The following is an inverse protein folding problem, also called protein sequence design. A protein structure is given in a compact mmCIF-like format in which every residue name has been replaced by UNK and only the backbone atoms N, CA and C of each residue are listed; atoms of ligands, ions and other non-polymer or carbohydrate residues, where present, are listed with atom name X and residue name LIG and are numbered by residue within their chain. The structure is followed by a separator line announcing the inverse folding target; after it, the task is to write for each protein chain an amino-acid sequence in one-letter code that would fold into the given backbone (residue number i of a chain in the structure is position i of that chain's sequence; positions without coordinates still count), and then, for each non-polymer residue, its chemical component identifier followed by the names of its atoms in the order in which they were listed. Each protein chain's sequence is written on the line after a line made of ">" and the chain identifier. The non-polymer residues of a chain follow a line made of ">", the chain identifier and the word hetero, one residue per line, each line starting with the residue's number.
data_IF_381076243149
#
_entry.id   IF_381076243149
#
_cell.length_a   1.000
_cell.length_b   1.000
_cell.length_c   1.000
_cell.angle_alpha   90.00
_cell.angle_beta   90.00
_cell.angle_gamma   90.00
#
_symmetry.space_group_name_H-M   'P 1'
#
loop_
_entity.id
_entity.type
_entity.pdbx_description
1 polymer ?
#
# COMPACT_ATOMS: atom_id res chain seq x y z
N UNK A 1 -30.14 15.22 -34.73
CA UNK A 1 -29.00 14.23 -34.40
C UNK A 1 -27.40 14.44 -33.75
N UNK A 2 -27.07 15.60 -34.15
CA UNK A 2 -25.61 15.72 -33.08
C UNK A 2 -25.58 15.89 -31.58
N UNK A 3 -26.75 16.00 -30.96
CA UNK A 3 -26.98 16.19 -29.34
C UNK A 3 -26.82 14.64 -28.98
N UNK A 4 -27.48 13.87 -29.88
CA UNK A 4 -27.58 12.49 -28.90
C UNK A 4 -25.92 11.40 -28.93
N UNK A 5 -24.99 11.82 -29.39
CA UNK A 5 -23.64 11.80 -29.22
C UNK A 5 -22.61 11.87 -28.13
N UNK A 6 -23.28 13.80 -27.75
CA UNK A 6 -23.05 14.05 -26.73
C UNK A 6 -23.37 13.53 -25.11
N UNK A 7 -24.59 12.96 -25.23
CA UNK A 7 -25.07 12.34 -24.23
C UNK A 7 -24.66 11.09 -23.96
N UNK A 8 -24.31 10.26 -24.71
CA UNK A 8 -23.37 9.05 -25.11
C UNK A 8 -21.88 8.61 -24.15
N UNK A 9 -20.97 10.06 -24.55
CA UNK A 9 -20.02 10.29 -23.90
C UNK A 9 -19.73 10.66 -22.68
N UNK A 10 -20.82 10.89 -22.06
CA UNK A 10 -20.36 11.46 -20.41
C UNK A 10 -20.92 10.00 -19.57
N UNK A 11 -21.72 9.08 -20.03
CA UNK A 11 -22.04 7.88 -19.62
C UNK A 11 -20.81 7.23 -19.03
N UNK A 12 -19.83 7.12 -19.85
CA UNK A 12 -18.52 6.32 -20.09
C UNK A 12 -17.92 6.79 -18.92
N UNK A 13 -17.78 8.47 -17.81
CA UNK A 13 -16.71 8.72 -17.39
C UNK A 13 -17.41 7.95 -15.89
N UNK A 14 -18.16 7.85 -15.90
CA UNK A 14 -18.57 7.38 -13.97
C UNK A 14 -18.55 5.66 -13.91
N UNK A 15 -18.42 5.05 -15.32
CA UNK A 15 -18.67 3.86 -15.11
C UNK A 15 -17.25 3.21 -14.65
N UNK A 16 -16.02 3.83 -14.54
CA UNK A 16 -14.63 2.85 -14.21
C UNK A 16 -14.65 3.02 -12.66
N UNK A 17 -15.45 4.20 -11.65
CA UNK A 17 -15.25 4.36 -9.99
C UNK A 17 -16.19 2.84 -9.80
N UNK A 18 -17.09 2.65 -10.31
CA UNK A 18 -18.41 1.64 -9.89
C UNK A 18 -17.74 0.69 -10.07
N UNK A 19 -16.88 0.17 -11.24
CA UNK A 19 -16.56 -1.34 -11.55
C UNK A 19 -15.30 -1.18 -10.87
N UNK A 20 -14.60 -0.92 -10.58
CA UNK A 20 -13.03 -1.08 -9.56
C UNK A 20 -14.02 -1.42 -8.44
N UNK A 21 -14.99 -0.54 -7.82
CA UNK A 21 -15.49 -0.87 -6.03
C UNK A 21 -16.06 -2.02 -6.39
N UNK A 22 -17.22 -2.66 -7.35
CA UNK A 22 -17.62 -3.62 -7.23
C UNK A 22 -16.61 -4.72 -7.57
N UNK A 23 -15.55 -4.87 -8.46
CA UNK A 23 -14.41 -6.02 -7.93
C UNK A 23 -13.73 -6.12 -6.50
N UNK A 24 -13.50 -4.58 -6.27
CA UNK A 24 -13.27 -4.92 -4.53
C UNK A 24 -13.96 -5.59 -3.73
N UNK A 25 -15.20 -5.25 -3.93
CA UNK A 25 -16.15 -5.81 -3.21
C UNK A 25 -16.40 -7.38 -3.37
N UNK A 26 -16.56 -8.18 -4.81
CA UNK A 26 -16.11 -9.30 -4.85
C UNK A 26 -15.19 -10.22 -4.28
N UNK A 27 -13.96 -9.43 -4.27
CA UNK A 27 -12.60 -10.11 -4.01
C UNK A 27 -13.12 -10.09 -2.46
N UNK A 28 -13.60 -9.23 -1.76
CA UNK A 28 -13.52 -9.33 -0.23
C UNK A 28 -14.17 -10.19 0.22
N UNK A 29 -15.38 -10.69 -0.75
CA UNK A 29 -16.45 -11.63 -0.32
C UNK A 29 -16.19 -12.93 -0.19
N UNK A 30 -14.97 -12.95 -1.67
CA UNK A 30 -14.36 -14.36 -1.76
C UNK A 30 -13.60 -14.89 -1.18
N UNK A 31 -13.07 -14.25 -0.49
CA UNK A 31 -11.61 -14.26 0.74
C UNK A 31 -12.28 -13.97 2.06
N UNK A 32 -13.44 -13.68 2.50
CA UNK A 32 -13.28 -13.41 3.82
C UNK A 32 -13.67 -14.96 4.53
N UNK A 33 -13.00 -15.40 5.87
CA UNK A 33 -13.38 -16.63 6.43
C UNK A 33 -12.54 -17.62 5.78
N UNK A 34 -12.07 -17.32 4.10
CA UNK A 34 -11.41 -18.60 3.59
C UNK A 34 -9.94 -18.85 4.39
N UNK A 35 -9.72 -20.39 4.31
CA UNK A 35 -8.33 -20.74 5.02
C UNK A 35 -7.20 -20.81 3.97
N UNK A 36 -5.94 -20.09 4.72
CA UNK A 36 -5.16 -20.13 3.83
C UNK A 36 -4.65 -21.41 4.23
N UNK A 37 -4.08 -21.72 3.08
CA UNK A 37 -3.43 -23.56 3.36
C UNK A 37 -1.59 -23.07 3.20
N UNK A 38 -1.05 -23.39 4.33
CA UNK A 38 0.46 -23.03 3.76
C UNK A 38 1.35 -24.62 3.39
N UNK A 39 2.21 -23.92 2.10
CA UNK A 39 3.13 -25.29 1.68
C UNK A 39 3.90 -26.10 2.72
N UNK A 40 3.66 -27.95 2.84
CA UNK A 40 4.41 -28.33 3.85
C UNK A 40 5.76 -27.79 3.58
N UNK A 41 6.46 -27.60 2.95
CA UNK A 41 8.08 -27.48 3.20
C UNK A 41 8.39 -25.69 2.57
N UNK A 42 8.47 -25.18 3.97
CA UNK A 42 9.05 -23.27 3.81
C UNK A 42 10.56 -23.45 4.30
N UNK A 43 11.34 -22.28 3.12
CA UNK A 43 12.71 -22.29 3.95
C UNK A 43 12.76 -20.52 3.99
N UNK A 44 12.44 -20.53 5.07
CA UNK A 44 13.29 -19.36 5.88
C UNK A 44 14.71 -18.84 5.87
N UNK A 45 14.80 -17.72 5.27
CA UNK A 45 15.89 -16.91 5.39
C UNK A 45 16.00 -15.46 5.61
N UNK A 46 17.42 -14.84 6.37
CA UNK A 46 17.21 -13.53 6.51
C UNK A 46 18.24 -13.08 5.43
N UNK A 47 17.70 -12.20 4.55
CA UNK A 47 18.20 -11.62 3.17
C UNK A 47 18.71 -12.62 2.40
N UNK A 48 17.95 -13.61 2.33
CA UNK A 48 18.70 -14.36 1.34
C UNK A 48 20.00 -15.33 1.92
N UNK A 49 20.76 -15.17 2.57
CA UNK A 49 22.00 -15.42 3.25
C UNK A 49 22.11 -16.36 3.94
N UNK A 50 21.33 -16.27 5.30
CA UNK A 50 21.33 -17.28 5.65
C UNK A 50 19.40 -18.10 6.31
N UNK A 51 19.70 -19.57 6.36
CA UNK A 51 18.78 -20.06 6.49
C UNK A 51 18.02 -19.73 8.13
N UNK A 52 16.91 -19.82 8.89
CA UNK A 52 16.86 -20.06 9.95
C UNK A 52 15.96 -20.91 10.14
N UNK A 53 15.68 -21.19 11.27
CA UNK A 53 14.61 -22.45 12.15
C UNK A 53 13.73 -20.98 12.27
N UNK A 54 12.31 -20.85 11.56
CA UNK A 54 11.34 -19.77 11.31
C UNK A 54 10.48 -21.08 11.08
N UNK A 55 9.39 -20.62 12.03
CA UNK A 55 8.12 -21.80 12.20
C UNK A 55 6.93 -20.69 12.09
N UNK A 56 5.78 -21.03 11.33
CA UNK A 56 4.58 -20.51 12.01
C UNK A 56 3.75 -21.55 13.06
N UNK A 57 3.24 -20.45 14.21
CA UNK A 57 3.72 -20.53 15.13
C UNK A 57 2.18 -20.57 15.68
N UNK A 58 1.61 -20.90 16.27
CA UNK A 58 0.04 -20.90 16.77
C UNK A 58 -0.23 -20.17 17.94
N UNK A 59 -0.13 -18.52 16.83
CA UNK A 59 -0.36 -17.31 17.44
C UNK A 59 -2.22 -17.12 17.14
N UNK A 60 -2.84 -16.13 18.24
CA UNK A 60 -3.81 -15.41 17.81
C UNK A 60 -4.03 -15.07 16.49
N UNK A 61 -3.01 -14.13 15.91
CA UNK A 61 -3.64 -13.53 14.41
C UNK A 61 -1.82 -14.00 13.69
N UNK A 62 -1.74 -14.11 12.77
CA UNK A 62 -0.86 -13.72 11.61
C UNK A 62 -1.26 -12.86 10.48
N UNK A 63 -0.22 -11.92 10.55
CA UNK A 63 0.04 -11.12 8.99
C UNK A 63 0.44 -12.00 7.85
N UNK A 64 -0.40 -12.20 6.92
CA UNK A 64 0.91 -12.91 5.48
C UNK A 64 0.52 -11.89 4.50
N UNK A 65 1.91 -11.61 3.98
CA UNK A 65 2.34 -10.76 2.55
C UNK A 65 2.76 -11.90 1.76
N UNK A 66 2.17 -11.97 0.56
CA UNK A 66 2.47 -12.45 -0.64
C UNK A 66 2.78 -11.19 -1.67
N UNK A 67 3.92 -11.56 -2.12
CA UNK A 67 4.69 -10.33 -2.96
C UNK A 67 4.91 -11.66 -4.29
N UNK A 68 4.47 -11.27 -5.40
CA UNK A 68 4.23 -11.96 -6.84
C UNK A 68 5.81 -11.11 -7.92
N UNK A 69 5.76 -11.81 -8.48
CA UNK A 69 7.25 -11.21 -9.72
C UNK A 69 6.29 -9.86 -10.48
N UNK A 70 5.23 -9.89 -10.57
CA UNK A 70 4.73 -8.42 -11.46
C UNK A 70 4.91 -7.53 -11.24
N UNK A 71 5.97 -6.69 -11.44
CA UNK A 71 5.98 -5.12 -11.27
C UNK A 71 7.31 -5.04 -10.82
N UNK A 72 7.54 -3.71 -10.57
CA UNK A 72 8.94 -3.43 -9.36
C UNK A 72 8.65 -3.81 -8.03
N UNK A 73 9.54 -4.57 -7.71
CA UNK A 73 9.23 -5.16 -6.33
C UNK A 73 9.81 -4.76 -5.47
N UNK A 74 11.02 -3.51 -5.51
CA UNK A 74 11.43 -2.41 -4.41
C UNK A 74 10.43 -1.32 -3.90
N UNK A 75 9.86 -0.84 -4.96
CA UNK A 75 8.34 0.12 -4.77
C UNK A 75 7.24 -0.56 -4.25
N UNK A 76 6.87 -1.95 -4.45
CA UNK A 76 5.68 -2.61 -3.86
C UNK A 76 6.09 -3.10 -2.41
N UNK A 77 7.63 -3.32 -1.89
CA UNK A 77 7.65 -4.10 -0.79
C UNK A 77 7.36 -3.14 0.79
N UNK A 78 7.65 -1.81 0.38
CA UNK A 78 7.84 -0.66 1.87
C UNK A 78 8.56 -1.59 2.89
N UNK A 79 9.68 -2.14 3.05
CA UNK A 79 10.29 -2.84 4.09
C UNK A 79 10.28 -1.98 4.97
N UNK A 80 10.50 -0.53 5.17
CA UNK A 80 11.11 -0.04 6.32
C UNK A 80 9.62 0.18 7.32
N UNK A 81 8.87 0.45 6.29
CA UNK A 81 7.18 1.08 7.01
C UNK A 81 6.91 -1.13 7.75
N UNK A 82 7.28 -1.52 6.97
CA UNK A 82 7.21 -3.28 7.51
C UNK A 82 7.68 -3.41 9.16
N UNK A 83 8.95 -2.51 8.62
CA UNK A 83 10.10 -3.06 10.34
C UNK A 83 9.21 -2.24 11.50
N UNK A 84 8.99 -0.93 10.87
CA UNK A 84 7.93 0.00 11.66
C UNK A 84 7.02 -0.80 12.23
N UNK A 85 6.06 -1.04 12.07
CA UNK A 85 4.87 -1.87 11.84
C UNK A 85 5.00 -3.30 13.22
N UNK A 86 5.88 -4.18 12.36
CA UNK A 86 6.56 -5.22 13.38
C UNK A 86 7.17 -5.05 14.59
N UNK A 87 7.88 -3.71 14.76
CA UNK A 87 7.91 -2.94 16.06
C UNK A 87 7.24 -2.67 16.72
N UNK A 88 5.94 -1.84 16.34
CA UNK A 88 5.14 -1.44 16.99
C UNK A 88 4.31 -2.72 17.37
N UNK A 89 3.93 -3.45 16.91
CA UNK A 89 2.74 -4.98 17.23
C UNK A 89 3.76 -5.41 17.98
N UNK A 90 5.09 -5.52 18.13
CA UNK A 90 6.04 -6.36 19.57
C UNK A 90 6.23 -5.39 20.49
N UNK A 91 5.95 -4.44 20.42
CA UNK A 91 5.97 -3.62 21.57
C UNK A 91 4.55 -3.48 22.62
N UNK A 92 3.47 -3.51 21.48
CA UNK A 92 1.98 -3.29 22.19
C UNK A 92 1.15 -4.74 22.54
N UNK A 93 1.20 -6.11 21.62
CA UNK A 93 0.85 -6.99 21.71
C UNK A 93 1.94 -7.80 21.34
N UNK A 94 2.91 -8.38 22.19
CA UNK A 94 4.08 -8.99 22.06
C UNK A 94 3.73 -10.59 21.86
N UNK A 95 4.30 -11.53 21.41
CA UNK A 95 3.88 -13.09 20.44
C UNK A 95 1.95 -13.56 20.30
N UNK A 96 1.04 -12.24 20.39
CA UNK A 96 0.18 -12.06 19.69
C UNK A 96 -0.19 -12.06 18.34
N UNK A 97 0.92 -11.78 17.21
CA UNK A 97 0.63 -11.56 16.01
C UNK A 97 2.00 -12.34 15.55
N UNK A 98 2.07 -12.80 14.31
CA UNK A 98 3.47 -13.40 13.97
C UNK A 98 3.21 -12.76 12.12
N UNK A 99 3.90 -12.43 11.52
CA UNK A 99 4.15 -11.70 10.33
C UNK A 99 5.14 -12.74 9.67
N UNK A 100 4.25 -12.90 8.11
CA UNK A 100 4.86 -14.09 7.13
C UNK A 100 5.10 -13.59 6.43
N UNK A 101 6.17 -13.07 5.18
CA UNK A 101 6.50 -13.01 3.97
C UNK A 101 6.84 -13.87 2.91
N UNK A 102 6.08 -14.22 2.00
CA UNK A 102 6.02 -15.11 0.70
C UNK A 102 6.60 -14.17 -0.06
N UNK A 103 7.67 -14.58 -1.19
CA UNK A 103 8.04 -14.16 -2.17
C UNK A 103 8.17 -14.42 -3.58
N UNK A 104 7.61 -15.04 -4.37
CA UNK A 104 7.42 -14.99 -5.73
C UNK A 104 8.33 -14.07 -6.44
N UNK A 105 9.72 -15.07 -6.49
CA UNK A 105 10.45 -14.04 -7.88
C UNK A 105 11.05 -14.68 -8.70
N UNK A 106 11.21 -14.28 -9.67
CA UNK A 106 11.67 -14.60 -10.92
C UNK A 106 13.17 -14.32 -11.19
N UNK A 107 13.62 -13.32 -10.41
CA UNK A 107 14.74 -12.93 -10.33
C UNK A 107 15.08 -12.51 -8.63
N UNK A 108 15.35 -13.06 -7.92
CA UNK A 108 15.92 -13.06 -6.75
C UNK A 108 16.95 -11.85 -6.57
N UNK A 109 17.51 -11.34 -7.15
CA UNK A 109 18.69 -10.63 -6.68
C UNK A 109 18.37 -9.37 -6.18
N UNK A 110 17.21 -8.33 -6.83
CA UNK A 110 16.84 -6.89 -6.96
C UNK A 110 16.20 -7.35 -5.57
N UNK A 111 15.66 -8.45 -5.01
CA UNK A 111 15.06 -8.69 -4.07
C UNK A 111 15.96 -8.07 -2.39
N UNK A 112 17.13 -9.52 -2.49
CA UNK A 112 17.84 -9.39 -1.63
C UNK A 112 18.85 -8.20 -1.01
N UNK A 113 19.09 -7.42 -2.57
CA UNK A 113 19.61 -5.92 -2.42
C UNK A 113 18.34 -5.13 -1.74
N UNK A 114 17.66 -5.14 -2.35
CA UNK A 114 16.20 -4.27 -1.58
C UNK A 114 16.71 -4.47 0.15
N UNK A 115 16.18 -6.08 0.56
CA UNK A 115 16.33 -5.97 1.60
C UNK A 115 17.43 -5.47 2.86
N UNK A 116 18.70 -6.01 2.13
CA UNK A 116 20.02 -5.54 2.39
C UNK A 116 19.82 -3.87 2.78
N UNK A 117 19.54 -3.19 2.10
CA UNK A 117 19.65 -1.53 1.50
C UNK A 117 18.34 -1.09 2.74
N UNK A 118 17.36 -1.84 2.84
CA UNK A 118 16.22 -1.32 3.99
C UNK A 118 16.94 -2.16 5.01
N UNK A 119 18.08 -2.81 5.14
CA UNK A 119 18.64 -3.70 6.85
C UNK A 119 17.40 -4.27 7.23
N UNK A 120 16.33 -5.03 6.38
CA UNK A 120 15.39 -6.12 6.30
C UNK A 120 15.77 -7.33 6.92
N UNK A 121 15.71 -7.59 8.41
CA UNK A 121 16.48 -8.35 9.12
C UNK A 121 15.40 -9.20 9.96
N UNK A 122 13.88 -9.17 9.02
CA UNK A 122 12.75 -10.54 9.06
C UNK A 122 13.25 -11.32 8.15
N UNK A 123 12.81 -13.03 8.68
CA UNK A 123 12.68 -13.95 8.66
C UNK A 123 11.50 -13.86 6.90
N UNK A 124 11.79 -14.45 5.68
CA UNK A 124 10.91 -14.43 4.57
C UNK A 124 11.87 -15.84 3.97
N UNK A 125 9.99 -16.38 3.39
CA UNK A 125 10.21 -17.59 2.84
C UNK A 125 10.48 -16.67 1.14
N UNK A 126 11.15 -17.22 0.04
CA UNK A 126 11.75 -16.93 -1.09
C UNK A 126 11.09 -18.57 -1.58
N UNK A 127 9.45 -18.45 -2.13
CA UNK A 127 9.04 -19.64 -2.53
C UNK A 127 9.17 -19.24 -4.31
N UNK A 128 10.81 -19.78 -4.80
CA UNK A 128 10.85 -20.11 -6.42
C UNK A 128 10.30 -20.44 -7.32
N UNK A 129 9.29 -21.69 -6.95
CA UNK A 129 8.18 -22.07 -7.45
C UNK A 129 6.72 -21.57 -7.73
N UNK A 130 6.54 -20.54 -6.59
CA UNK A 130 5.26 -20.11 -6.69
C UNK A 130 4.20 -21.01 -5.85
N UNK A 131 4.70 -22.54 -5.11
CA UNK A 131 3.69 -23.34 -4.45
C UNK A 131 2.50 -22.42 -3.73
N UNK A 132 2.89 -21.49 -2.29
CA UNK A 132 2.16 -20.72 -1.68
C UNK A 132 0.67 -20.18 -2.49
N UNK A 133 1.16 -19.78 -3.56
CA UNK A 133 0.27 -19.11 -4.50
C UNK A 133 -0.56 -20.55 -5.15
N UNK A 134 0.02 -21.54 -5.64
CA UNK A 134 -0.59 -22.56 -6.39
C UNK A 134 -1.78 -23.69 -5.60
N UNK A 135 -1.53 -23.42 -4.68
CA UNK A 135 -2.30 -23.87 -3.35
C UNK A 135 -3.70 -22.86 -2.89
N UNK A 136 -3.30 -21.65 -3.42
CA UNK A 136 -4.52 -20.79 -2.39
C UNK A 136 -5.29 -19.64 -3.95
N UNK A 137 -4.48 -19.83 -4.72
CA UNK A 137 -4.89 -19.28 -5.60
C UNK A 137 -5.43 -17.57 -5.77
N UNK A 138 -3.98 -16.86 -4.84
CA UNK A 138 -4.24 -15.35 -4.76
C UNK A 138 -4.67 -14.69 -5.67
N UNK A 139 -5.55 -13.29 -5.12
CA UNK A 139 -5.57 -12.52 -6.17
C UNK A 139 -4.85 -12.00 -6.90
N UNK A 140 -4.93 -11.58 -8.38
CA UNK A 140 -4.16 -11.02 -9.03
C UNK A 140 -3.86 -9.70 -9.16
N UNK A 141 -4.49 -8.91 -8.62
CA UNK A 141 -4.41 -7.40 -7.73
C UNK A 141 -3.91 -7.68 -6.95
N UNK A 142 -2.69 -6.79 -7.05
CA UNK A 142 -1.58 -6.84 -5.32
C UNK A 142 -2.46 -6.15 -4.30
N UNK A 143 -3.32 -5.04 -4.45
CA UNK A 143 -3.79 -4.65 -3.33
C UNK A 143 -4.64 -5.57 -2.35
N UNK A 144 -4.46 -6.71 -2.81
CA UNK A 144 -5.50 -7.74 -1.98
C UNK A 144 -4.29 -8.89 -1.59
N UNK A 145 -3.15 -8.93 -1.89
CA UNK A 145 -1.98 -9.82 -1.54
C UNK A 145 -1.86 -9.87 -0.43
N UNK A 146 -2.08 -8.96 0.86
CA UNK A 146 -1.85 -9.48 2.49
C UNK A 146 -3.67 -9.25 3.32
N UNK A 147 -3.16 -10.79 3.98
CA UNK A 147 -3.99 -11.16 4.91
C UNK A 147 -4.02 -10.73 6.19
N UNK A 148 -4.67 -10.63 7.04
CA UNK A 148 -4.93 -10.90 8.35
C UNK A 148 -5.56 -12.40 8.77
N UNK A 149 -5.33 -12.80 9.44
CA UNK A 149 -5.79 -14.17 9.59
C UNK A 149 -5.71 -14.58 11.14
N UNK A 150 -6.79 -15.44 11.53
CA UNK A 150 -6.84 -15.30 12.78
C UNK A 150 -6.34 -16.95 12.96
N UNK A 151 -6.24 -17.52 14.19
CA UNK A 151 -5.79 -19.00 14.62
C UNK A 151 -6.08 -20.09 13.74
N UNK A 152 -7.19 -20.07 13.40
CA UNK A 152 -7.61 -21.04 12.17
C UNK A 152 -7.35 -21.00 11.02
N UNK A 153 -6.02 -19.94 11.20
CA UNK A 153 -6.07 -19.55 9.34
C UNK A 153 -6.50 -18.84 8.61
N UNK A 154 -7.69 -18.81 9.02
CA UNK A 154 -9.24 -17.84 8.29
C UNK A 154 -9.00 -16.55 8.17
N UNK A 155 -8.77 -15.80 6.65
CA UNK A 155 -8.67 -14.43 6.75
C UNK A 155 -10.13 -13.68 7.13
N UNK A 156 -9.98 -12.75 8.33
CA UNK A 156 -10.77 -11.67 8.57
C UNK A 156 -10.32 -10.57 8.81
N UNK A 157 -9.25 -10.01 7.69
CA UNK A 157 -9.01 -8.82 7.09
C UNK A 157 -8.15 -9.35 5.77
N UNK A 158 -7.93 -8.42 4.42
CA UNK A 158 -7.55 -7.93 3.70
C UNK A 158 -7.25 -7.02 3.10
N UNK A 159 -6.00 -6.71 2.89
CA UNK A 159 -5.42 -5.93 2.11
C UNK A 159 -4.13 -4.96 2.96
N UNK A 160 -2.94 -4.56 2.22
CA UNK A 160 -1.70 -3.64 2.68
C UNK A 160 -1.77 -3.01 3.73
N UNK A 161 -1.43 -3.18 5.34
CA UNK A 161 -1.25 -1.90 6.13
C UNK A 161 -0.41 -0.76 6.52
N UNK A 162 0.53 -1.65 5.28
CA UNK A 162 1.93 -0.43 5.10
C UNK A 162 1.19 0.34 3.94
N UNK A 163 0.86 0.29 3.51
CA UNK A 163 0.42 1.17 2.18
C UNK A 163 -0.85 1.84 2.45
N UNK A 164 -1.87 1.53 3.68
CA UNK A 164 -3.26 1.66 3.44
C UNK A 164 -3.37 2.01 4.86
N UNK A 165 -3.46 3.24 5.83
CA UNK A 165 -3.47 3.36 6.96
C UNK A 165 -4.67 2.93 7.49
N UNK A 166 -6.13 3.04 6.37
CA UNK A 166 -7.34 2.65 7.02
C UNK A 166 -7.37 0.88 7.09
N UNK A 167 -6.31 0.51 6.61
CA UNK A 167 -6.31 -1.17 6.98
C UNK A 167 -5.31 -1.11 7.37
N UNK A 168 -4.60 -0.69 7.98
CA UNK A 168 -3.84 -0.48 9.84
C UNK A 168 -4.68 -0.61 10.61
N UNK A 169 -5.17 0.51 10.58
CA UNK A 169 -6.28 1.05 11.79
C UNK A 169 -7.33 -0.34 11.84
N UNK A 170 -7.49 -0.88 10.31
CA UNK A 170 -8.46 -2.11 10.78
C UNK A 170 -7.89 -3.42 11.72
N UNK A 171 -6.55 -3.35 11.23
CA UNK A 171 -6.22 -4.62 11.43
C UNK A 171 -5.62 -4.40 12.92
N UNK A 172 -4.98 -3.15 13.45
CA UNK A 172 -4.78 -3.19 14.68
C UNK A 172 -6.33 -3.16 15.28
N UNK A 173 -7.42 -2.29 14.92
CA UNK A 173 -8.48 -2.48 15.79
C UNK A 173 -8.80 -4.14 16.17
N UNK A 174 -9.27 -5.08 14.75
CA UNK A 174 -9.50 -6.27 15.20
C UNK A 174 -8.50 -7.37 15.91
N UNK A 175 -7.23 -6.90 15.78
CA UNK A 175 -6.15 -7.79 16.62
C UNK A 175 -6.36 -7.23 18.28
N UNK A 176 -6.64 -5.97 18.63
CA UNK A 176 -6.98 -5.42 20.28
C UNK A 176 -8.82 -5.62 20.91
N UNK A 177 -9.43 -5.94 19.92
CA UNK A 177 -10.96 -6.00 20.45
C UNK A 177 -11.22 -6.98 21.47
N UNK A 178 -10.17 -7.21 22.08
CA UNK A 178 -10.32 -8.11 23.02
C UNK A 178 -9.52 -7.46 24.36
N UNK A 179 -9.10 -6.26 24.40
CA UNK A 179 -8.48 -5.46 25.14
C UNK A 179 -7.86 -3.96 25.42
N UNK A 180 -8.45 -3.20 24.40
CA UNK A 180 -8.72 -2.01 24.59
C UNK A 180 -9.65 -1.10 23.62
N UNK A 181 -10.44 -0.10 23.56
CA UNK A 181 -11.21 0.75 23.00
C UNK A 181 -10.12 1.64 22.35
N UNK A 182 -9.44 1.43 20.99
CA UNK A 182 -8.52 2.19 20.01
C UNK A 182 -9.93 2.94 19.69
N UNK A 183 -10.60 3.48 20.12
CA UNK A 183 -11.71 4.18 19.38
C UNK A 183 -10.55 5.91 19.62
N UNK A 184 -9.63 5.98 18.22
CA UNK A 184 -9.26 7.17 17.93
C UNK A 184 -10.96 7.53 17.38
N UNK A 185 -11.54 8.59 18.16
CA UNK A 185 -12.21 9.16 16.98
C UNK A 185 -11.84 10.43 16.95
N UNK A 186 -10.89 10.44 15.45
CA UNK A 186 -10.23 11.47 14.37
C UNK A 186 -11.16 12.06 14.41
N UNK A 187 -11.18 13.47 14.46
CA UNK A 187 -12.17 14.48 13.96
C UNK A 187 -11.83 14.57 13.18
N UNK A 188 -12.70 14.52 11.81
CA UNK A 188 -12.59 14.80 10.26
C UNK A 188 -12.54 16.11 10.32
N UNK A 189 -11.53 16.59 8.91
CA UNK A 189 -11.96 17.66 8.23
C UNK A 189 -12.29 17.92 6.76
N UNK A 190 -12.76 18.89 6.36
CA UNK A 190 -12.92 19.17 4.86
C UNK A 190 -11.41 19.47 4.24
N UNK A 191 -11.15 19.15 3.45
CA UNK A 191 -10.06 19.89 2.49
C UNK A 191 -10.39 20.13 0.99
N UNK A 192 -9.47 21.05 0.15
CA UNK A 192 -10.14 21.81 -1.24
C UNK A 192 -8.41 21.20 -1.77
N UNK A 193 -8.33 21.09 -3.25
CA UNK A 193 -7.21 20.79 -3.87
C UNK A 193 -7.11 21.65 -5.09
N UNK A 194 -5.65 22.60 -5.02
CA UNK A 194 -5.74 23.36 -5.88
C UNK A 194 -6.00 23.09 -7.41
N UNK A 195 -4.63 21.71 -7.71
CA UNK A 195 -4.74 21.05 -9.12
C UNK A 195 -4.70 19.59 -8.31
N UNK A 196 -4.91 18.31 -9.04
CA UNK A 196 -5.30 17.22 -9.00
C UNK A 196 -4.04 16.26 -9.62
N UNK A 197 -3.92 16.79 -11.08
CA UNK A 197 -2.87 16.82 -12.06
C UNK A 197 -2.03 17.80 -12.38
N UNK A 198 -0.34 17.07 -12.80
CA UNK A 198 0.03 18.11 -13.31
C UNK A 198 0.91 17.31 -14.18
N UNK A 199 1.13 17.93 -15.30
CA UNK A 199 1.65 17.75 -16.59
C UNK A 199 3.37 18.50 -16.46
N UNK A 200 4.41 17.75 -16.40
CA UNK A 200 5.69 17.79 -16.48
C UNK A 200 6.00 18.36 -17.64
N UNK A 201 5.27 18.07 -19.06
CA UNK A 201 5.71 18.41 -19.91
C UNK A 201 6.80 17.26 -20.85
N UNK A 202 7.64 17.46 -22.06
CA UNK A 202 8.64 16.92 -22.24
C UNK A 202 9.90 17.21 -21.76
N UNK A 203 11.05 16.67 -20.77
CA UNK A 203 12.18 17.04 -20.60
C UNK A 203 13.09 15.30 -20.90
N UNK A 204 14.59 15.97 -20.56
CA UNK A 204 15.67 15.17 -20.67
C UNK A 204 14.98 14.01 -19.50
N UNK A 205 15.10 12.46 -19.70
CA UNK A 205 15.36 11.60 -18.77
C UNK A 205 16.42 11.46 -17.34
N UNK A 206 17.31 12.14 -18.03
CA UNK A 206 18.36 12.17 -17.26
C UNK A 206 18.30 13.33 -16.14
N UNK A 207 17.03 13.99 -15.97
CA UNK A 207 16.95 15.20 -15.29
C UNK A 207 15.69 15.09 -14.39
N UNK A 208 15.73 15.35 -12.84
CA UNK A 208 14.69 15.46 -12.21
C UNK A 208 13.89 16.01 -12.41
N UNK A 209 12.61 16.42 -12.46
CA UNK A 209 11.36 17.28 -12.21
C UNK A 209 11.02 17.16 -10.76
N UNK A 210 10.61 18.52 -10.73
CA UNK A 210 10.01 18.74 -9.22
C UNK A 210 8.29 19.73 -9.74
N UNK A 211 7.43 18.97 -9.03
CA UNK A 211 6.06 19.89 -9.04
C UNK A 211 5.87 20.09 -7.28
N UNK A 212 4.66 20.84 -7.13
CA UNK A 212 4.01 21.05 -5.63
C UNK A 212 2.39 20.92 -6.22
N UNK A 213 1.70 19.96 -5.14
CA UNK A 213 0.30 20.18 -5.24
C UNK A 213 0.33 20.78 -3.61
N UNK A 214 -0.81 21.27 -3.44
CA UNK A 214 -1.35 22.21 -2.19
C UNK A 214 -2.69 21.41 -2.33
N UNK A 215 -2.54 21.59 -0.82
CA UNK A 215 -4.22 20.77 0.34
C UNK A 215 -4.52 21.92 1.11
N UNK A 216 -5.22 22.57 0.70
CA UNK A 216 -5.72 23.90 1.79
C UNK A 216 -6.99 22.89 3.04
N UNK A 217 -6.81 23.06 3.89
CA UNK A 217 -7.39 23.00 4.86
C UNK A 217 -8.45 24.34 5.21
N UNK A 218 -10.14 23.47 4.28
CA UNK A 218 -11.18 24.38 4.60
C UNK A 218 -12.29 24.08 5.36
N UNK A 219 -12.02 22.46 6.25
CA UNK A 219 -12.39 22.91 7.56
C UNK A 219 -12.26 23.21 8.87
N UNK A 220 -13.25 23.05 9.59
CA UNK A 220 -13.00 23.54 11.36
C UNK A 220 -11.76 22.77 12.03
N UNK A 221 -11.69 21.91 11.51
CA UNK A 221 -10.67 20.89 12.61
C UNK A 221 -9.33 20.72 11.42
N UNK A 222 -8.26 20.20 12.57
CA UNK A 222 -6.94 20.05 12.06
C UNK A 222 -6.88 19.13 10.82
N UNK A 223 -6.01 19.83 9.66
CA UNK A 223 -5.74 18.27 8.75
C UNK A 223 -4.65 17.77 9.34
N UNK A 224 -4.86 16.89 9.12
CA UNK A 224 -3.52 15.62 9.46
C UNK A 224 -3.07 14.80 8.51
N UNK A 225 -2.34 14.76 8.06
CA UNK A 225 -1.53 13.88 6.59
C UNK A 225 -1.61 12.19 7.29
N UNK A 226 -1.73 11.43 7.21
CA UNK A 226 -1.28 9.64 7.96
C UNK A 226 -0.36 9.63 7.15
N UNK A 227 -0.44 9.43 5.80
CA UNK A 227 0.49 8.56 4.64
C UNK A 227 0.57 9.25 3.76
N UNK A 228 1.74 8.94 2.51
CA UNK A 228 1.70 9.79 1.09
C UNK A 228 2.02 8.27 0.41
N UNK A 229 1.96 7.89 -0.78
CA UNK A 229 2.12 6.89 -1.30
C UNK A 229 2.42 6.79 -2.63
N UNK A 230 3.48 6.74 -3.34
CA UNK A 230 3.37 6.88 -4.02
C UNK A 230 3.21 5.24 -5.55
N UNK A 231 3.01 5.28 -6.84
CA UNK A 231 2.41 4.32 -7.53
C UNK A 231 4.06 3.62 -8.28
N UNK A 232 5.43 4.15 -7.88
CA UNK A 232 6.37 3.84 -8.14
C UNK A 232 7.61 4.18 -7.48
N UNK A 233 8.52 4.04 -7.40
CA UNK A 233 10.26 4.33 -6.19
C UNK A 233 10.70 5.55 -7.65
N UNK A 234 10.02 5.69 -8.85
CA UNK A 234 10.61 6.92 -9.88
C UNK A 234 10.01 7.95 -9.28
N UNK A 235 9.01 8.23 -7.86
CA UNK A 235 8.75 9.74 -7.70
C UNK A 235 8.78 9.74 -6.18
N UNK A 236 9.24 10.50 -5.72
CA UNK A 236 9.81 10.26 -4.10
C UNK A 236 9.03 11.79 -3.86
N UNK A 237 8.41 12.02 -2.18
CA UNK A 237 7.72 13.26 -1.73
C UNK A 237 7.78 13.41 -0.65
N UNK A 238 7.94 14.61 -0.50
CA UNK A 238 8.78 15.48 0.47
C UNK A 238 7.05 16.05 1.38
N UNK A 239 6.91 16.17 2.78
CA UNK A 239 6.05 17.05 2.97
C UNK A 239 5.98 17.52 4.74
N UNK A 240 5.67 18.84 5.45
CA UNK A 240 5.25 18.39 6.70
C UNK A 240 4.71 17.89 7.39
N UNK A 241 4.75 17.30 8.44
CA UNK A 241 4.30 16.12 9.37
C UNK A 241 3.69 16.80 10.59
N UNK A 242 3.43 17.82 10.58
CA UNK A 242 3.14 19.19 11.14
C UNK A 242 1.23 19.05 10.66
N UNK A 243 0.52 19.09 11.85
CA UNK A 243 -0.95 19.09 11.47
C UNK A 243 -1.21 20.75 11.09
N UNK A 244 -2.19 20.40 10.07
CA UNK A 244 -2.49 21.93 9.22
C UNK A 244 -3.46 22.39 9.63
N UNK A 245 -3.42 23.57 10.17
CA UNK A 245 -5.01 24.99 10.81
C UNK A 245 -5.79 25.02 9.88
N UNK A 246 -7.40 24.81 10.81
CA UNK A 246 -8.31 25.43 9.44
C UNK A 246 -7.83 26.73 8.85
N UNK A 247 -7.74 26.92 7.39
CA UNK A 247 -8.19 28.33 6.55
C UNK A 247 -6.23 28.51 6.21
N UNK A 248 -5.61 27.22 6.59
CA UNK A 248 -4.14 27.01 6.18
C UNK A 248 -3.85 25.99 5.23
N UNK A 249 -2.89 26.15 4.43
CA UNK A 249 -2.24 25.08 3.65
C UNK A 249 -0.98 24.01 3.40
N UNK A 250 -1.02 23.18 3.05
CA UNK A 250 0.29 22.16 2.94
C UNK A 250 0.60 21.98 1.66
N UNK A 251 1.75 22.21 1.56
CA UNK A 251 2.47 21.88 0.45
C UNK A 251 3.06 20.57 0.07
N UNK A 252 3.04 19.80 -1.08
CA UNK A 252 3.77 18.57 -0.70
C UNK A 252 4.54 18.43 -2.20
N UNK A 253 5.70 18.66 -1.97
CA UNK A 253 6.46 18.72 -3.13
C UNK A 253 7.09 17.42 -3.43
N UNK A 254 7.01 16.70 -4.81
CA UNK A 254 6.87 15.60 -5.68
C UNK A 254 7.97 15.68 -6.52
N UNK A 255 9.26 14.94 -6.26
CA UNK A 255 10.31 14.94 -7.19
C UNK A 255 10.00 13.12 -8.32
N UNK A 256 10.00 13.31 -9.85
CA UNK A 256 9.98 12.35 -10.50
C UNK A 256 11.75 12.20 -11.30
N UNK A 257 11.53 11.04 -11.16
CA UNK A 257 13.29 10.64 -11.61
C UNK A 257 13.10 9.51 -12.60
N UNK A 258 12.90 9.29 -13.86
CA UNK A 258 12.74 8.86 -14.90
C UNK A 258 14.10 7.66 -14.48
N UNK A 259 13.61 6.28 -15.02
CA UNK A 259 14.49 5.15 -15.17
C UNK A 259 15.26 5.03 -16.15
N UNK A 260 14.49 5.29 -17.31
CA UNK A 260 14.70 4.94 -18.66
C UNK A 260 13.89 6.19 -19.55
N UNK A 261 14.12 6.67 -20.47
CA UNK A 261 12.90 7.40 -21.75
C UNK A 261 11.81 6.54 -21.59
N UNK A 262 10.61 7.52 -21.15
CA UNK A 262 9.25 6.95 -20.75
C UNK A 262 7.76 7.59 -21.05
N UNK A 263 7.24 7.93 -21.57
CA UNK A 263 5.91 8.36 -21.50
C UNK A 263 5.66 7.63 -19.94
N UNK A 264 5.40 8.52 -18.85
CA UNK A 264 4.84 7.96 -17.54
C UNK A 264 3.44 9.14 -17.34
N UNK A 265 2.75 8.27 -16.34
CA UNK A 265 1.16 8.80 -15.51
C UNK A 265 1.43 8.32 -14.64
N UNK A 266 2.00 8.88 -13.35
CA UNK A 266 2.09 8.21 -12.06
C UNK A 266 1.35 8.92 -11.18
N UNK A 267 0.85 7.89 -9.97
CA UNK A 267 -0.02 8.34 -9.24
C UNK A 267 0.63 8.78 -7.47
N UNK A 268 -0.17 9.14 -6.82
CA UNK A 268 0.29 9.90 -5.47
C UNK A 268 -0.75 9.71 -5.09
N UNK A 269 -0.65 8.91 -3.74
CA UNK A 269 -2.24 9.03 -2.98
C UNK A 269 -1.99 9.22 -1.82
N UNK A 270 -2.78 10.52 -1.47
CA UNK A 270 -2.69 11.16 0.20
C UNK A 270 -3.60 10.65 1.23
N UNK A 271 -3.60 9.90 1.93
CA UNK A 271 -4.13 9.43 3.07
C UNK A 271 -4.42 10.63 4.71
N UNK A 272 -5.76 11.16 4.86
CA UNK A 272 -5.38 12.29 5.67
C UNK A 272 -7.10 12.18 6.37
N UNK A 273 -7.32 12.80 7.31
CA UNK A 273 -8.71 12.79 8.39
C UNK A 273 -9.75 13.71 7.67
N UNK A 274 -9.93 13.57 6.03
CA UNK A 274 -10.61 14.34 5.30
C UNK A 274 -11.81 12.88 4.78
N UNK A 275 -13.13 13.39 4.63
CA UNK A 275 -13.98 12.61 4.44
C UNK A 275 -13.60 11.86 2.96
N UNK A 276 -13.11 12.68 2.01
CA UNK A 276 -12.77 12.68 0.52
C UNK A 276 -11.01 11.78 0.64
N UNK A 277 -10.58 11.36 1.45
CA UNK A 277 -9.05 10.80 2.22
C UNK A 277 -9.67 9.16 1.41
N UNK A 278 -8.89 8.58 0.23
CA UNK A 278 -7.67 8.73 0.04
C UNK A 278 -7.93 10.06 -0.94
N UNK A 279 -7.12 11.33 -0.97
CA UNK A 279 -6.66 12.00 -2.40
C UNK A 279 -5.87 11.39 -3.30
N UNK A 280 -6.50 11.66 -4.51
CA UNK A 280 -5.60 11.25 -5.61
C UNK A 280 -4.81 12.46 -6.80
N UNK A 281 -3.78 12.47 -6.40
CA UNK A 281 -2.54 13.35 -7.06
C UNK A 281 -1.51 12.42 -8.09
N UNK A 282 -1.71 13.06 -9.53
CA UNK A 282 -1.01 12.84 -10.77
C UNK A 282 0.03 13.50 -11.31
N UNK A 283 0.77 13.17 -11.85
CA UNK A 283 1.75 13.81 -12.74
C UNK A 283 2.12 13.17 -13.84
N UNK A 284 2.64 13.55 -14.59
CA UNK A 284 1.94 13.01 -16.35
C UNK A 284 3.90 13.88 -17.16
N UNK A 285 3.89 13.15 -17.74
CA UNK A 285 4.90 13.97 -19.31
C UNK A 285 5.92 12.78 -19.69
N UNK A 286 6.43 13.09 -20.64
CA UNK A 286 7.62 12.69 -21.96
C UNK A 286 9.05 12.46 -21.23
N UNK A 287 9.13 11.67 -20.55
CA UNK A 287 10.89 11.92 -20.64
C UNK A 287 11.63 11.13 -22.08
N UNK A 288 12.21 12.14 -22.41
CA UNK A 288 13.24 11.74 -23.50
C UNK A 288 14.93 11.46 -23.37
#
# INVERSE_FOLDING_TARGET
>A
MKYLYVLLAFSFLFSCKDENKKQAESILKEWMNKEIVFPKKMYFSIQGKENVDFRIKDTEYKIVAYVDSAGCTSCKLHLSKWKELIHYMDSVQPEHVQFLFFFFLKNGRDIYHTMRMDKFTYPVCIDTLDHFNQLNHFPSDVRFQTFLLNQDNKVVAMGNPVQNPQIKDLYLKIISSGKADLKENRTQTDVELEDTVVDLGIFDSKKEQKCIFTIQNTGKNLLVIDDINTSCGCTTVEYSKEPVQSGKSIDIAVTYKAEHPEHFNKTITVYCNSESSPLQLKIKGDAK
#
